data_IF_628043620783
#
_entry.id   IF_628043620783
#
_cell.length_a   1.000
_cell.length_b   1.000
_cell.length_c   1.000
_cell.angle_alpha   90.00
_cell.angle_beta   90.00
_cell.angle_gamma   90.00
#
_symmetry.space_group_name_H-M   'P 1'
#
loop_
_entity.id
_entity.type
_entity.pdbx_description
1 polymer ?
#
# COMPACT_ATOMS: atom_id res chain seq x y z
N UNK A 1 -1.23 -12.68 28.99
CA UNK A 1 -0.83 -11.65 28.61
C UNK A 1 -1.54 -11.60 26.86
N UNK A 2 -2.63 -12.00 26.69
CA UNK A 2 -3.07 -12.27 25.34
C UNK A 2 -2.74 -11.55 23.84
N UNK A 3 -1.81 -12.20 23.22
CA UNK A 3 -1.16 -11.91 21.92
C UNK A 3 -2.54 -11.65 21.01
N UNK A 4 -2.69 -10.21 21.18
CA UNK A 4 -3.39 -9.86 20.26
C UNK A 4 -2.89 -10.21 18.58
N UNK A 5 -3.61 -11.07 17.93
CA UNK A 5 -2.91 -11.04 16.45
C UNK A 5 -3.67 -9.68 16.00
N UNK A 6 -3.64 -8.82 16.53
CA UNK A 6 -4.22 -7.96 14.88
C UNK A 6 -3.96 -7.71 13.56
N UNK A 7 -4.72 -8.59 13.05
CA UNK A 7 -4.62 -8.84 11.65
C UNK A 7 -4.60 -7.40 10.98
N UNK A 8 -3.68 -6.71 10.73
CA UNK A 8 -3.65 -5.73 10.18
C UNK A 8 -4.29 -5.63 9.14
N UNK A 9 -6.07 -5.30 9.17
CA UNK A 9 -6.58 -4.19 8.36
C UNK A 9 -6.14 -2.86 7.80
N UNK A 10 -5.07 -2.77 7.54
CA UNK A 10 -4.69 -1.70 6.76
C UNK A 10 -4.59 -2.88 5.36
N UNK A 11 -5.68 -2.22 4.30
CA UNK A 11 -4.82 -2.45 2.90
C UNK A 11 -3.41 -3.25 2.67
N UNK A 12 -3.28 -4.51 2.98
CA UNK A 12 -2.08 -5.10 2.76
C UNK A 12 -1.79 -4.32 1.04
N UNK A 13 -1.81 -3.20 1.13
CA UNK A 13 -0.59 -2.13 0.02
C UNK A 13 0.51 -3.12 -0.19
N UNK A 14 0.70 -4.22 -0.69
CA UNK A 14 1.89 -4.10 -1.40
C UNK A 14 1.72 -3.04 -2.57
N UNK A 15 2.57 -1.93 -1.81
CA UNK A 15 2.17 -0.70 -2.94
C UNK A 15 3.59 -0.87 -3.71
N UNK A 16 3.21 -1.23 -4.92
CA UNK A 16 3.66 -1.39 -6.25
C UNK A 16 2.91 -0.49 -6.80
N UNK A 17 3.33 0.87 -6.83
CA UNK A 17 3.12 1.76 -7.46
C UNK A 17 3.25 1.47 -9.21
N UNK A 18 1.95 1.20 -9.42
CA UNK A 18 1.64 0.42 -11.25
C UNK A 18 2.15 2.07 -11.70
N UNK A 19 3.02 1.50 -13.00
CA UNK A 19 2.44 2.36 -13.81
C UNK A 19 1.57 2.56 -14.91
N UNK A 20 0.99 4.15 -14.95
CA UNK A 20 0.43 4.50 -15.52
C UNK A 20 -0.05 4.11 -17.43
N UNK A 21 -0.83 3.81 -18.03
CA UNK A 21 -1.14 2.76 -19.43
C UNK A 21 -0.01 3.55 -20.46
N UNK A 22 0.13 5.13 -20.25
CA UNK A 22 1.07 6.00 -21.34
C UNK A 22 2.26 5.97 -20.68
N UNK A 23 2.96 5.20 -19.72
CA UNK A 23 4.38 4.85 -18.92
C UNK A 23 5.35 4.78 -20.29
N UNK A 24 6.10 5.20 -20.31
CA UNK A 24 7.29 5.01 -21.57
C UNK A 24 8.27 3.85 -21.06
N UNK A 25 8.31 2.51 -21.35
CA UNK A 25 8.98 1.94 -21.02
C UNK A 25 10.98 2.07 -20.80
N UNK A 26 11.14 1.84 -19.40
CA UNK A 26 12.10 2.42 -19.08
C UNK A 26 12.87 1.21 -17.88
N UNK A 27 14.11 1.04 -18.42
CA UNK A 27 15.09 0.47 -17.60
C UNK A 27 15.66 1.35 -16.77
N UNK A 28 16.20 1.47 -15.04
CA UNK A 28 16.86 1.96 -14.46
C UNK A 28 17.82 0.77 -13.34
N UNK A 29 18.96 0.03 -13.71
CA UNK A 29 19.98 0.29 -12.90
C UNK A 29 20.84 0.77 -12.15
N UNK A 30 20.89 1.02 -10.77
CA UNK A 30 21.79 1.68 -10.09
C UNK A 30 22.42 1.32 -8.85
N UNK A 31 24.10 1.15 -8.43
CA UNK A 31 24.80 0.24 -7.82
C UNK A 31 25.38 1.39 -6.92
N UNK A 32 26.19 0.94 -5.43
CA UNK A 32 26.74 1.53 -5.01
C UNK A 32 27.07 1.36 -3.91
N UNK A 33 28.32 2.51 -2.93
CA UNK A 33 28.19 1.93 -1.26
C UNK A 33 27.23 2.75 -0.81
N UNK A 34 27.43 2.08 1.02
CA UNK A 34 26.97 3.09 1.77
C UNK A 34 27.58 2.87 3.24
N UNK A 35 27.67 4.14 4.31
CA UNK A 35 28.46 3.70 5.51
C UNK A 35 27.21 4.44 6.10
N UNK A 36 26.79 4.08 7.56
CA UNK A 36 25.81 4.61 8.30
C UNK A 36 26.70 5.42 9.54
N UNK A 37 26.29 5.95 10.18
CA UNK A 37 26.94 6.68 11.14
C UNK A 37 27.49 5.87 12.19
N UNK A 38 27.21 4.68 12.29
CA UNK A 38 27.89 3.96 13.17
C UNK A 38 29.14 2.90 12.67
N UNK A 39 29.27 3.72 11.20
CA UNK A 39 30.16 2.69 10.71
C UNK A 39 30.47 1.27 9.95
N UNK A 40 29.19 1.17 10.13
CA UNK A 40 28.90 -0.15 9.39
C UNK A 40 28.99 0.24 7.95
N UNK A 41 29.74 -0.14 6.53
CA UNK A 41 29.42 -0.19 5.59
C UNK A 41 28.97 -1.22 4.76
N UNK A 42 28.75 -0.91 3.66
CA UNK A 42 28.18 -2.52 2.56
C UNK A 42 27.64 -1.65 1.06
N UNK A 43 27.30 -2.28 0.11
CA UNK A 43 26.57 -2.31 -1.27
C UNK A 43 25.73 -2.50 -1.32
N UNK A 44 25.01 -1.54 -2.58
CA UNK A 44 23.80 -2.18 -2.69
C UNK A 44 23.60 -1.97 -4.52
N UNK A 45 22.64 -3.06 -4.73
CA UNK A 45 22.40 -2.83 -6.53
C UNK A 45 21.17 -2.90 -6.44
N UNK A 46 20.44 -1.98 -7.29
CA UNK A 46 19.00 -1.85 -7.71
C UNK A 46 19.07 -2.29 -9.16
N UNK A 47 17.73 -2.59 -9.24
CA UNK A 47 17.19 -2.57 -10.84
C UNK A 47 15.74 -2.17 -10.89
N UNK A 48 15.06 -1.49 -11.82
CA UNK A 48 13.96 -0.63 -11.85
C UNK A 48 13.69 -1.38 -13.56
N UNK A 49 12.57 -1.83 -13.68
CA UNK A 49 11.54 -2.63 -15.00
C UNK A 49 10.28 -1.55 -15.12
N UNK A 50 10.28 -0.79 -15.87
CA UNK A 50 9.01 0.17 -16.05
C UNK A 50 8.38 -0.62 -17.78
N UNK A 51 7.04 -0.71 -18.04
CA UNK A 51 6.36 -0.93 -18.91
C UNK A 51 5.24 -0.13 -19.24
N UNK A 52 4.32 0.16 -19.76
CA UNK A 52 3.00 0.35 -19.83
C UNK A 52 2.30 -0.70 -18.94
N UNK A 53 1.56 -0.04 -18.09
CA UNK A 53 0.82 -1.21 -16.87
C UNK A 53 1.30 -2.50 -16.17
N UNK A 54 3.21 -2.17 -16.27
CA UNK A 54 3.37 -3.33 -15.44
C UNK A 54 5.01 -2.31 -14.88
N UNK A 55 4.95 -2.93 -13.40
CA UNK A 55 6.53 -2.35 -12.99
C UNK A 55 7.21 -3.68 -12.20
N UNK A 56 8.56 -3.56 -12.48
CA UNK A 56 9.25 -4.90 -11.51
C UNK A 56 10.52 -4.25 -11.06
N UNK A 57 11.02 -4.54 -9.88
CA UNK A 57 11.80 -3.99 -9.06
C UNK A 57 12.58 -4.93 -8.67
N UNK A 58 13.82 -4.96 -8.28
CA UNK A 58 14.79 -6.26 -7.67
C UNK A 58 15.72 -4.76 -7.15
N UNK A 59 16.19 -5.37 -5.67
CA UNK A 59 17.21 -4.70 -5.03
C UNK A 59 18.22 -5.81 -3.96
N UNK A 60 19.25 -5.28 -3.97
CA UNK A 60 20.08 -6.68 -3.00
C UNK A 60 20.96 -5.09 -2.26
N UNK A 61 21.19 -5.48 -1.30
CA UNK A 61 22.17 -5.04 0.10
C UNK A 61 23.41 -6.38 0.23
N UNK A 62 24.51 -6.13 0.35
CA UNK A 62 25.54 -6.69 0.74
C UNK A 62 26.05 -6.11 1.68
N UNK A 63 26.20 -6.44 2.56
CA UNK A 63 27.13 -5.43 4.04
C UNK A 63 28.47 -5.99 4.23
N UNK A 64 29.11 -5.36 4.99
CA UNK A 64 30.77 -5.50 4.99
C UNK A 64 30.90 -6.70 5.86
N UNK A 65 30.01 -7.48 6.54
CA UNK A 65 30.24 -9.22 6.78
C UNK A 65 30.00 -10.03 5.64
N UNK A 66 29.91 -9.35 4.05
CA UNK A 66 29.68 -10.51 3.18
C UNK A 66 28.16 -10.90 3.17
N UNK A 67 27.52 -10.76 4.01
CA UNK A 67 25.80 -11.39 4.21
C UNK A 67 25.14 -10.11 2.90
N UNK A 68 24.31 -11.07 2.29
CA UNK A 68 23.43 -10.37 0.88
C UNK A 68 22.06 -10.72 1.13
N UNK A 69 21.47 -9.59 1.13
CA UNK A 69 19.63 -9.36 1.52
C UNK A 69 19.00 -8.77 0.50
N UNK A 70 18.42 -9.46 -0.22
CA UNK A 70 17.95 -9.29 -1.70
C UNK A 70 16.16 -9.40 -1.51
N UNK A 71 15.75 -8.37 -2.25
CA UNK A 71 14.05 -8.19 -2.09
C UNK A 71 13.72 -7.85 -3.63
N UNK A 72 12.48 -8.64 -4.20
CA UNK A 72 11.79 -8.14 -4.95
C UNK A 72 10.47 -7.78 -5.04
N UNK A 73 9.79 -6.88 -5.90
CA UNK A 73 8.33 -6.77 -6.35
C UNK A 73 8.55 -6.40 -7.63
N UNK A 74 7.02 -6.80 -7.97
CA UNK A 74 6.16 -6.77 -9.70
C UNK A 74 4.74 -6.62 -9.48
N UNK A 75 4.53 -5.71 -9.97
CA UNK A 75 2.75 -5.44 -10.22
C UNK A 75 2.69 -5.32 -11.69
N UNK A 76 1.48 -5.82 -12.27
CA UNK A 76 0.84 -5.54 -13.67
C UNK A 76 -1.00 -4.86 -13.28
N UNK A 77 -1.10 -4.03 -14.00
CA UNK A 77 -2.56 -3.83 -14.54
C UNK A 77 -2.94 -4.04 -16.32
N UNK A 78 -3.98 -4.60 -16.24
CA UNK A 78 -4.81 -4.59 -17.53
C UNK A 78 -6.10 -3.64 -17.45
N UNK A 79 -5.67 -2.64 -18.45
CA UNK A 79 -6.73 -1.66 -18.48
C UNK A 79 -8.34 -2.10 -19.50
N UNK A 80 -7.68 -3.53 -19.94
CA UNK A 80 -8.86 -3.81 -20.79
C UNK A 80 -9.73 -4.34 -20.28
N UNK A 81 -9.07 -5.56 -18.98
CA UNK A 81 -10.20 -6.13 -18.22
C UNK A 81 -9.92 -5.78 -16.62
N UNK A 82 -9.55 -4.48 -16.11
CA UNK A 82 -9.35 -3.68 -15.01
C UNK A 82 -8.49 -5.09 -14.23
N UNK A 83 -7.71 -6.38 -14.30
CA UNK A 83 -7.12 -6.84 -13.57
C UNK A 83 -5.63 -6.59 -12.94
N UNK A 84 -5.67 -6.42 -11.55
CA UNK A 84 -4.22 -6.26 -11.04
C UNK A 84 -3.79 -7.24 -10.16
N UNK A 85 -2.28 -7.51 -10.94
CA UNK A 85 -1.78 -8.35 -9.93
C UNK A 85 -0.33 -7.91 -9.46
N UNK A 86 0.15 -8.22 -8.61
CA UNK A 86 0.92 -7.82 -7.45
C UNK A 86 1.94 -8.68 -6.58
N UNK A 87 3.30 -8.73 -6.54
CA UNK A 87 3.80 -9.67 -5.85
C UNK A 87 5.14 -9.05 -5.31
N UNK A 88 5.70 -9.32 -3.86
CA UNK A 88 6.41 -8.97 -3.21
C UNK A 88 7.41 -10.26 -2.59
N UNK A 89 8.86 -10.37 -2.91
CA UNK A 89 9.44 -11.39 -1.81
C UNK A 89 10.58 -10.27 -1.22
N UNK A 90 10.63 -10.98 0.03
CA UNK A 90 11.62 -10.36 0.77
C UNK A 90 12.94 -10.80 0.85
N UNK A 91 13.75 -10.17 1.94
CA UNK A 91 14.96 -11.14 1.55
C UNK A 91 14.90 -11.96 2.68
N UNK A 92 14.07 -12.36 3.68
CA UNK A 92 13.99 -13.89 4.37
C UNK A 92 14.02 -15.20 2.96
N UNK A 93 13.46 -14.65 1.55
CA UNK A 93 12.82 -15.44 0.76
C UNK A 93 10.82 -15.71 0.80
N UNK A 94 10.34 -15.04 1.45
CA UNK A 94 9.06 -15.21 1.72
C UNK A 94 8.18 -14.30 0.54
N UNK A 95 7.27 -15.01 -0.15
CA UNK A 95 6.58 -13.80 -0.82
C UNK A 95 4.66 -14.05 -0.88
N UNK A 96 4.77 -12.27 -0.88
CA UNK A 96 3.06 -12.56 -0.46
C UNK A 96 2.96 -12.03 -1.92
N UNK A 97 1.79 -11.96 -2.45
CA UNK A 97 0.79 -12.26 -3.75
C UNK A 97 -0.92 -11.10 -3.52
N UNK A 98 -0.80 -10.22 -4.41
CA UNK A 98 -2.36 -10.00 -4.49
C UNK A 98 -2.86 -9.67 -5.84
N UNK A 99 -3.77 -10.85 -6.47
CA UNK A 99 -4.55 -10.65 -7.79
C UNK A 99 -6.11 -9.64 -6.91
N UNK A 100 -6.33 -9.16 -8.34
CA UNK A 100 -8.07 -8.54 -8.07
C UNK A 100 -8.19 -8.27 -9.87
N UNK A 101 -9.63 -8.01 -9.99
CA UNK A 101 -10.40 -7.13 -10.49
C UNK A 101 -11.27 -6.14 -10.12
N UNK A 102 -11.31 -5.05 -10.91
CA UNK A 102 -12.05 -3.99 -10.80
C UNK A 102 -13.28 -3.56 -12.16
N UNK A 103 -14.27 -4.15 -11.85
CA UNK A 103 -15.29 -3.76 -12.82
C UNK A 103 -15.69 -2.30 -12.53
N UNK A 104 -15.47 -1.86 -14.10
CA UNK A 104 -16.39 0.08 -14.03
C UNK A 104 -17.82 0.17 -14.37
N UNK A 105 -18.64 -0.99 -14.19
CA UNK A 105 -19.58 -0.88 -14.68
C UNK A 105 -20.28 -0.51 -13.30
N UNK A 106 -20.20 -1.97 -12.49
CA UNK A 106 -20.19 -2.13 -10.94
C UNK A 106 -19.66 -1.40 -9.92
N UNK A 107 -18.61 -0.77 -10.23
CA UNK A 107 -17.61 -0.13 -9.28
C UNK A 107 -17.01 -0.85 -8.56
N UNK A 108 -16.65 -2.17 -7.98
CA UNK A 108 -16.46 -3.09 -7.26
C UNK A 108 -15.43 -3.79 -8.13
N UNK A 109 -14.51 -4.02 -6.64
CA UNK A 109 -12.73 -4.22 -6.58
C UNK A 109 -13.19 -5.54 -6.04
N UNK A 110 -12.96 -6.81 -6.95
CA UNK A 110 -12.97 -8.00 -6.19
C UNK A 110 -10.84 -8.63 -5.95
N UNK A 111 -10.97 -8.78 -4.90
CA UNK A 111 -9.51 -9.28 -4.72
C UNK A 111 -8.85 -10.71 -3.89
N UNK A 112 -8.00 -11.23 -4.17
CA UNK A 112 -7.11 -12.23 -3.07
C UNK A 112 -5.61 -11.95 -2.92
N UNK A 113 -5.99 -11.90 -2.01
CA UNK A 113 -4.82 -11.63 -0.94
C UNK A 113 -3.82 -13.15 -0.64
N UNK A 114 -2.49 -13.03 -0.78
CA UNK A 114 -2.06 -14.61 -0.28
C UNK A 114 -0.49 -14.09 0.32
N UNK A 115 -0.77 -14.51 1.86
CA UNK A 115 -0.13 -13.98 2.77
C UNK A 115 1.80 -14.83 2.54
N UNK A 116 2.72 -14.33 3.19
CA UNK A 116 4.06 -14.59 2.83
C UNK A 116 3.89 -16.58 3.50
N UNK A 117 2.67 -17.34 4.19
CA UNK A 117 2.79 -18.73 4.56
C UNK A 117 1.54 -19.06 3.75
N UNK A 118 1.42 -18.71 2.36
CA UNK A 118 0.23 -19.80 1.44
C UNK A 118 -1.28 -19.37 1.87
N UNK A 119 -1.13 -18.43 3.07
CA UNK A 119 -2.36 -18.33 3.84
C UNK A 119 -3.38 -17.11 2.46
N UNK A 120 -4.31 -17.62 2.55
CA UNK A 120 -5.34 -16.43 1.25
C UNK A 120 -6.54 -15.87 1.99
N UNK A 121 -6.77 -14.45 1.96
CA UNK A 121 -7.64 -13.78 2.12
C UNK A 121 -8.47 -13.53 0.83
N UNK A 122 -9.53 -13.43 0.74
CA UNK A 122 -10.77 -12.46 -0.20
C UNK A 122 -11.20 -11.32 0.39
N UNK A 123 -11.69 -10.59 -0.56
CA UNK A 123 -12.31 -9.22 -0.29
C UNK A 123 -12.96 -8.84 -1.22
N UNK A 124 -13.76 -7.79 -1.07
CA UNK A 124 -14.57 -7.00 -2.21
C UNK A 124 -15.07 -5.94 -1.23
N UNK A 125 -14.47 -5.00 -2.38
CA UNK A 125 -14.82 -3.32 -2.33
C UNK A 125 -15.90 -2.59 -3.00
N UNK A 126 -16.38 -2.24 -2.52
CA UNK A 126 -17.82 -1.47 -3.32
C UNK A 126 -17.52 -0.07 -3.18
N UNK A 127 -17.31 0.66 -4.42
CA UNK A 127 -17.56 2.04 -4.23
C UNK A 127 -18.65 3.13 -4.63
N UNK A 128 -18.98 3.71 -4.02
CA UNK A 128 -20.34 4.82 -3.89
C UNK A 128 -19.40 6.45 -4.22
N UNK A 129 -19.66 6.79 -5.96
CA UNK A 129 -18.80 7.70 -6.40
C UNK A 129 -19.51 9.08 -6.18
N UNK A 130 -20.61 8.44 -5.80
CA UNK A 130 -21.98 10.01 -5.50
C UNK A 130 -21.85 10.21 -3.81
N UNK A 131 -21.73 9.46 -3.20
CA UNK A 131 -21.65 9.70 -1.90
C UNK A 131 -19.96 9.55 -1.48
N UNK A 132 -18.89 9.20 -2.24
CA UNK A 132 -17.45 9.58 -2.13
C UNK A 132 -17.11 8.36 -1.04
N UNK A 133 -17.64 7.55 -1.52
CA UNK A 133 -17.34 6.17 0.00
C UNK A 133 -16.97 4.97 -0.51
N UNK A 134 -16.65 3.70 0.58
CA UNK A 134 -16.64 2.64 -0.50
C UNK A 134 -16.59 1.70 0.83
N UNK A 135 -17.15 0.50 0.54
CA UNK A 135 -17.36 -0.42 1.90
C UNK A 135 -16.77 -1.56 1.41
N UNK A 136 -16.24 -2.30 2.33
CA UNK A 136 -15.06 -3.39 1.89
C UNK A 136 -16.00 -4.81 2.70
N UNK A 137 -15.75 -5.76 2.79
CA UNK A 137 -15.90 -7.06 3.21
C UNK A 137 -14.52 -8.05 2.81
N UNK A 138 -14.44 -8.82 3.72
CA UNK A 138 -12.96 -9.69 4.07
C UNK A 138 -13.30 -10.72 4.58
N UNK A 139 -13.01 -12.03 4.10
CA UNK A 139 -13.08 -13.03 4.37
C UNK A 139 -11.86 -13.74 4.64
N UNK A 140 -10.60 -14.29 5.69
CA UNK A 140 -9.96 -14.53 6.37
C UNK A 140 -9.83 -15.88 5.99
N UNK A 141 -8.38 -16.76 6.08
CA UNK A 141 -8.42 -17.53 5.48
C UNK A 141 -8.65 -18.69 6.76
N UNK A 142 -9.14 -18.47 7.74
CA UNK A 142 -10.57 -19.15 8.87
C UNK A 142 -11.58 -18.81 8.56
N UNK A 143 -12.15 -18.74 8.00
CA UNK A 143 -13.21 -17.79 7.56
C UNK A 143 -13.93 -16.93 7.70
N UNK A 144 -13.39 -16.58 8.66
CA UNK A 144 -14.28 -15.42 9.87
C UNK A 144 -14.12 -13.94 8.88
N UNK A 145 -15.15 -13.26 9.18
CA UNK A 145 -14.94 -12.02 8.30
C UNK A 145 -14.98 -11.05 8.96
N UNK A 146 -14.48 -9.60 8.26
CA UNK A 146 -14.04 -8.33 8.73
C UNK A 146 -15.21 -7.81 7.70
N UNK A 147 -15.52 -6.09 8.05
CA UNK A 147 -15.85 -5.46 6.86
C UNK A 147 -15.70 -4.25 7.77
N UNK A 148 -15.31 -3.06 6.51
CA UNK A 148 -15.30 -1.75 7.04
C UNK A 148 -15.98 -0.74 5.64
N UNK A 149 -15.81 0.24 6.52
CA UNK A 149 -16.62 1.44 5.49
C UNK A 149 -15.87 2.68 5.87
N UNK A 150 -15.82 3.51 4.53
CA UNK A 150 -14.69 4.68 4.55
C UNK A 150 -15.72 5.59 3.67
N UNK A 151 -15.90 7.13 4.19
CA UNK A 151 -16.32 8.16 3.70
C UNK A 151 -15.86 9.48 3.56
N UNK A 152 -16.47 10.07 2.73
CA UNK A 152 -15.13 11.40 2.31
C UNK A 152 -16.59 12.13 3.58
N UNK A 153 -15.17 13.08 4.22
CA UNK A 153 -15.59 13.73 5.78
C UNK A 153 -15.86 15.32 4.78
N UNK A 154 -16.65 15.93 4.16
CA UNK A 154 -16.19 17.26 3.45
C UNK A 154 -15.91 17.95 4.92
N UNK A 155 -16.14 18.37 5.94
CA UNK A 155 -15.73 19.34 7.40
C UNK A 155 -13.88 18.96 7.02
N UNK A 156 -12.87 18.29 6.77
CA UNK A 156 -12.11 17.77 7.02
C UNK A 156 -11.58 17.66 5.63
N UNK A 157 -12.14 17.78 4.70
CA UNK A 157 -11.64 17.34 3.39
C UNK A 157 -10.48 15.68 3.04
N UNK A 158 -11.33 14.88 4.15
CA UNK A 158 -10.60 13.67 4.24
C UNK A 158 -11.03 12.59 4.59
N UNK A 159 -11.19 11.57 4.50
CA UNK A 159 -11.31 10.48 4.75
C UNK A 159 -12.20 9.20 6.73
N UNK A 160 -13.23 9.71 6.71
CA UNK A 160 -13.41 8.75 8.13
C UNK A 160 -13.82 6.84 8.08
N UNK A 161 -12.98 6.11 8.39
CA UNK A 161 -12.79 4.71 8.07
C UNK A 161 -13.32 3.86 9.13
N UNK A 162 -14.24 3.22 9.54
CA UNK A 162 -14.68 2.41 10.22
C UNK A 162 -14.61 0.96 10.31
N UNK A 163 -13.58 -0.33 10.61
CA UNK A 163 -14.00 -1.27 10.12
C UNK A 163 -14.38 -1.85 12.29
N UNK A 164 -15.09 -3.22 11.24
CA UNK A 164 -15.64 -3.94 12.14
C UNK A 164 -14.66 -5.61 12.10
N UNK A 165 -14.33 -5.94 13.00
CA UNK A 165 -13.52 -7.03 13.33
C UNK A 165 -14.48 -8.43 13.10
N UNK A 166 -14.17 -9.25 13.15
CA UNK A 166 -15.12 -10.46 13.42
C UNK A 166 -15.42 -10.89 14.85
N UNK A 167 -14.45 -10.71 15.38
CA UNK A 167 -15.22 -10.61 17.02
C UNK A 167 -16.33 -9.66 17.20
N UNK A 168 -16.18 -8.67 16.73
CA UNK A 168 -17.38 -7.84 16.70
C UNK A 168 -16.91 -5.88 17.13
N UNK A 169 -15.61 -6.12 17.02
CA UNK A 169 -15.02 -4.81 17.74
C UNK A 169 -15.02 -4.11 16.23
N UNK A 170 -15.00 -2.62 17.12
CA UNK A 170 -14.32 -1.73 15.91
C UNK A 170 -13.17 -0.95 16.70
N UNK A 171 -13.08 -0.06 14.83
CA UNK A 171 -11.88 0.41 14.95
C UNK A 171 -11.70 2.20 14.08
N UNK A 172 -11.52 2.98 14.36
CA UNK A 172 -11.49 3.85 13.05
C UNK A 172 -10.74 4.53 12.87
N UNK A 173 -10.11 5.14 11.67
CA UNK A 173 -9.04 6.14 11.35
C UNK A 173 -9.99 6.96 10.60
N UNK A 174 -9.16 8.35 10.86
CA UNK A 174 -9.87 9.55 10.09
C UNK A 174 -8.38 10.06 9.25
N UNK A 175 -8.85 10.83 8.57
CA UNK A 175 -7.97 11.75 7.52
C UNK A 175 -8.66 13.10 7.09
N UNK A 176 -7.38 13.95 7.27
CA UNK A 176 -7.80 15.01 7.16
C UNK A 176 -7.11 15.86 6.24
N UNK A 177 -7.11 17.06 5.32
CA UNK A 177 -6.87 17.84 4.75
C UNK A 177 -6.79 18.99 5.06
N UNK A 178 -5.87 20.17 5.04
CA UNK A 178 -6.12 21.35 5.26
C UNK A 178 -4.96 22.19 4.95
N UNK A 179 -5.64 23.37 4.00
CA UNK A 179 -5.37 24.28 2.96
C UNK A 179 -4.62 25.72 3.60
N UNK A 180 -3.52 26.05 4.06
CA UNK A 180 -3.21 27.12 4.24
C UNK A 180 -3.17 27.85 2.88
N UNK A 181 -3.60 29.40 3.09
CA UNK A 181 -3.66 30.01 1.68
C UNK A 181 -2.99 30.96 1.73
N UNK A 182 -2.18 31.60 2.76
CA UNK A 182 -1.43 32.59 2.88
C UNK A 182 0.04 31.83 2.93
N UNK A 183 -0.03 30.52 3.49
CA UNK A 183 1.69 29.93 3.31
C UNK A 183 1.68 29.36 2.29
N UNK A 184 0.84 28.84 1.48
CA UNK A 184 0.85 27.85 0.49
C UNK A 184 0.81 26.52 1.13
N UNK A 185 0.34 25.83 2.17
CA UNK A 185 1.26 24.85 2.71
C UNK A 185 -0.23 23.91 2.76
N UNK A 186 0.20 22.50 2.48
CA UNK A 186 -0.93 21.95 2.60
C UNK A 186 -0.70 20.52 3.68
N UNK A 187 -1.45 20.69 5.01
CA UNK A 187 -1.32 19.45 5.93
C UNK A 187 -2.09 18.46 5.56
N UNK A 188 -1.59 17.34 5.81
CA UNK A 188 -1.92 15.88 5.66
C UNK A 188 -2.13 15.51 7.02
N UNK A 189 -3.27 14.85 7.73
CA UNK A 189 -2.80 14.60 8.70
C UNK A 189 -3.87 12.90 8.81
N UNK A 190 -3.40 11.88 9.47
CA UNK A 190 -4.18 10.77 9.60
C UNK A 190 -4.01 10.55 11.32
N UNK A 191 -5.19 10.21 11.36
CA UNK A 191 -5.49 9.54 12.76
C UNK A 191 -5.72 8.04 12.64
N UNK A 192 -4.64 7.08 13.45
CA UNK A 192 -5.10 5.60 12.92
C UNK A 192 -5.75 5.12 14.09
N UNK A 193 -5.54 3.75 14.20
CA UNK A 193 -7.23 3.03 14.71
C UNK A 193 -6.73 2.52 16.29
N UNK A 194 -6.02 3.20 16.43
CA UNK A 194 -5.14 3.37 18.29
C UNK A 194 -5.11 4.81 19.10
N UNK A 195 -5.71 6.31 18.04
CA UNK A 195 -5.56 7.17 18.63
C UNK A 195 -4.60 8.42 18.14
N UNK A 196 -3.27 7.48 17.51
CA UNK A 196 -2.38 8.16 17.49
C UNK A 196 -2.24 8.76 16.23
N UNK A 197 -1.84 10.41 15.59
CA UNK A 197 -1.57 10.88 14.68
C UNK A 197 -1.01 11.05 14.29
N UNK A 198 -0.48 11.29 12.74
CA UNK A 198 0.56 11.05 12.05
C UNK A 198 0.83 12.74 11.33
N UNK A 199 1.30 13.73 11.23
CA UNK A 199 1.09 14.73 9.98
C UNK A 199 2.19 15.13 9.03
N UNK A 200 1.82 15.47 7.83
CA UNK A 200 2.96 16.12 7.13
C UNK A 200 2.22 17.21 6.49
N UNK A 201 3.46 18.68 6.19
CA UNK A 201 3.23 19.31 5.47
C UNK A 201 4.08 19.14 4.18
N UNK A 202 2.98 19.57 3.52
CA UNK A 202 3.20 19.83 1.49
C UNK A 202 3.08 21.26 1.18
N UNK A 203 4.15 22.00 1.61
CA UNK A 203 4.74 23.04 1.23
C UNK A 203 5.37 23.04 -0.54
N UNK A 204 4.68 24.05 -1.80
CA UNK A 204 5.41 24.30 -2.81
C UNK A 204 7.02 24.22 -2.41
N UNK A 205 7.57 23.77 -3.44
CA UNK A 205 9.22 23.40 -3.79
C UNK A 205 9.40 25.18 -3.73
N UNK A 206 10.64 25.61 -2.66
CA UNK A 206 11.22 26.68 -3.25
C UNK A 206 11.86 26.40 -4.21
N UNK A 207 11.59 26.61 -5.32
CA UNK A 207 12.65 26.66 -6.83
C UNK A 207 13.80 28.04 -6.42
N UNK A 208 14.89 27.14 -6.65
CA UNK A 208 16.08 27.77 -6.63
C UNK A 208 16.34 28.02 -7.93
#
# INVERSE_FOLDING_TARGET
MKAFLTLSLLAGVVAVALAGPDAEARERTGSGSYATGGGKTGTYQRSLNRSPGAVSRQGSITTQDGRTYSHSSSGTYDQATGAVNRSVTRADGRTRTASGTYDRDTHTYDRTMTGANGRQAHGTTVYDRDAKSASSTWVGPNGKTSTGTSTYNAATKGFDTTVTAPDGSTYTRSSSNAWNAETGTLTKSVTGYGGNTRTVDVSPDRAN
#
